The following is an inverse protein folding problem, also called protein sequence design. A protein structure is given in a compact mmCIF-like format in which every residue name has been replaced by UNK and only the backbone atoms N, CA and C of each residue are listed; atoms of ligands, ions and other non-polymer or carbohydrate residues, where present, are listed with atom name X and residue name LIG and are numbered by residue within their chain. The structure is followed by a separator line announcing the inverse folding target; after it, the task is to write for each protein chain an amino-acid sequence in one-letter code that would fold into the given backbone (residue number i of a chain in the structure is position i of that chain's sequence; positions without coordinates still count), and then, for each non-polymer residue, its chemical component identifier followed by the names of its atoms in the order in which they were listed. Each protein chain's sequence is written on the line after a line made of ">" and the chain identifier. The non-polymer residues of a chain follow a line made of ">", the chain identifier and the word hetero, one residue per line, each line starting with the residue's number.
data_IF_122335042448
#
_entry.id   IF_122335042448
#
_cell.length_a   1.000
_cell.length_b   1.000
_cell.length_c   1.000
_cell.angle_alpha   90.00
_cell.angle_beta   90.00
_cell.angle_gamma   90.00
#
_symmetry.space_group_name_H-M   'P 1'
#
loop_
_entity.id
_entity.type
_entity.pdbx_description
1 polymer ?
#
# COMPACT_ATOMS: atom_id res chain seq x y z
N UNK A 1 -47.26 -28.69 -6.44
CA UNK A 1 -46.56 -28.80 -5.42
C UNK A 1 -44.52 -28.10 -6.02
N UNK A 2 -44.14 -28.94 -6.69
CA UNK A 2 -43.02 -29.53 -6.63
C UNK A 2 -42.40 -28.05 -7.56
N UNK A 3 -43.20 -27.37 -8.10
CA UNK A 3 -42.95 -26.23 -8.67
C UNK A 3 -42.87 -24.50 -7.88
N UNK A 4 -43.61 -24.65 -6.64
CA UNK A 4 -43.80 -23.81 -5.75
C UNK A 4 -42.42 -23.75 -4.54
N UNK A 5 -42.06 -25.46 -4.58
CA UNK A 5 -40.70 -25.69 -3.72
C UNK A 5 -39.58 -25.14 -4.57
N UNK A 6 -39.68 -25.47 -5.50
CA UNK A 6 -37.93 -24.73 -6.60
C UNK A 6 -38.17 -23.06 -6.59
N UNK A 7 -39.10 -22.57 -6.62
CA UNK A 7 -39.28 -21.19 -6.79
C UNK A 7 -38.75 -20.21 -5.53
N UNK A 8 -39.18 -21.28 -4.30
CA UNK A 8 -38.64 -21.25 -3.03
C UNK A 8 -36.98 -21.39 -2.79
N UNK A 9 -36.39 -22.31 -3.67
CA UNK A 9 -35.42 -22.60 -3.21
C UNK A 9 -34.66 -21.72 -4.18
N UNK A 10 -34.53 -21.44 -4.79
CA UNK A 10 -34.35 -20.00 -5.76
C UNK A 10 -34.12 -18.61 -5.05
N UNK A 11 -35.19 -18.40 -4.43
CA UNK A 11 -35.49 -17.31 -3.85
C UNK A 11 -34.17 -17.19 -2.54
N UNK A 12 -34.14 -18.46 -2.33
CA UNK A 12 -32.80 -19.01 -0.84
C UNK A 12 -31.69 -18.48 -1.30
N UNK A 13 -31.17 -18.42 -2.90
CA UNK A 13 -30.23 -18.30 -2.53
C UNK A 13 -29.40 -17.51 -3.48
N UNK A 14 -30.62 -16.40 -3.47
CA UNK A 14 -29.99 -14.72 -3.44
C UNK A 14 -30.38 -14.29 -2.55
N UNK A 15 -30.39 -14.40 -1.53
CA UNK A 15 -30.19 -14.06 -0.09
C UNK A 15 -28.35 -13.75 0.43
N UNK A 16 -27.51 -14.26 -0.39
CA UNK A 16 -26.47 -14.67 0.06
C UNK A 16 -25.36 -13.49 -0.26
N UNK A 17 -25.52 -11.97 -0.47
CA UNK A 17 -24.34 -10.93 -0.15
C UNK A 17 -25.66 -10.13 0.73
N UNK A 18 -25.69 -10.51 2.07
CA UNK A 18 -25.57 -9.40 2.99
C UNK A 18 -23.50 -9.04 2.85
N UNK A 19 -23.90 -7.55 2.23
CA UNK A 19 -22.70 -6.18 2.69
C UNK A 19 -22.77 -6.48 4.20
N UNK A 20 -21.60 -7.03 4.66
CA UNK A 20 -21.34 -6.82 6.01
C UNK A 20 -20.95 -5.59 6.45
N UNK A 21 -22.21 -4.97 6.88
CA UNK A 21 -21.64 -3.44 7.50
C UNK A 21 -20.63 -3.28 8.37
N UNK A 22 -19.37 -3.00 7.79
CA UNK A 22 -18.34 -3.33 8.56
C UNK A 22 -18.22 -1.65 9.47
N UNK A 23 -18.71 -1.43 10.51
CA UNK A 23 -17.40 -0.72 11.61
C UNK A 23 -16.36 -1.28 10.77
N UNK A 24 -15.36 -0.71 10.54
CA UNK A 24 -14.54 -0.54 10.01
C UNK A 24 -13.63 -0.17 10.69
N UNK A 25 -13.19 -2.20 11.47
CA UNK A 25 -12.65 -2.25 12.47
C UNK A 25 -11.17 -2.51 11.93
N UNK A 26 -10.16 -1.53 11.90
CA UNK A 26 -8.61 -1.53 10.99
C UNK A 26 -8.25 -2.35 11.64
N UNK A 27 -7.89 -2.24 13.09
CA UNK A 27 -7.23 -3.10 14.12
C UNK A 27 -7.36 -4.78 13.74
N UNK A 28 -8.44 -5.20 13.26
CA UNK A 28 -8.52 -6.69 12.83
C UNK A 28 -7.88 -6.89 11.77
N UNK A 29 -8.58 -5.66 10.74
CA UNK A 29 -7.84 -5.89 9.29
C UNK A 29 -6.62 -5.90 9.49
N UNK A 30 -5.38 -5.53 9.99
CA UNK A 30 -4.29 -5.22 10.20
C UNK A 30 -3.59 -6.72 11.13
N UNK A 31 -4.16 -6.94 12.40
CA UNK A 31 -4.32 -8.27 13.03
C UNK A 31 -4.31 -9.63 12.29
N UNK A 32 -5.61 -9.54 11.23
CA UNK A 32 -5.49 -10.68 10.70
C UNK A 32 -4.81 -11.03 9.65
N UNK A 33 -4.10 -9.95 8.97
CA UNK A 33 -3.10 -9.87 7.52
C UNK A 33 -1.61 -10.26 8.03
N UNK A 34 -1.26 -9.92 9.55
CA UNK A 34 -0.01 -10.37 10.51
C UNK A 34 -0.23 -11.54 10.94
N UNK A 35 -1.56 -12.24 11.13
CA UNK A 35 -1.71 -13.24 11.85
C UNK A 35 -1.53 -14.60 10.90
N UNK A 36 -2.40 -14.19 9.38
CA UNK A 36 -2.18 -15.48 8.36
C UNK A 36 -1.11 -15.06 7.14
N UNK A 37 0.45 -14.46 7.80
CA UNK A 37 0.87 -14.19 6.66
C UNK A 37 1.69 -15.46 6.20
N UNK A 38 1.70 -15.47 5.32
CA UNK A 38 1.78 -16.28 4.29
C UNK A 38 3.91 -16.18 3.60
N UNK A 39 4.50 -17.58 3.85
CA UNK A 39 5.55 -17.01 3.03
C UNK A 39 5.75 -17.20 1.18
N UNK A 40 4.40 -17.02 0.91
CA UNK A 40 4.42 -16.90 -0.72
C UNK A 40 5.27 -15.54 -1.08
N UNK A 41 5.84 -15.62 -2.30
CA UNK A 41 6.03 -14.90 -3.06
C UNK A 41 6.15 -14.96 -4.58
N UNK A 42 5.30 -13.75 -5.54
CA UNK A 42 5.00 -14.05 -6.58
C UNK A 42 5.80 -13.23 -7.51
N UNK A 43 5.97 -12.03 -6.65
CA UNK A 43 6.86 -10.34 -7.38
C UNK A 43 8.23 -10.60 -6.45
N UNK A 44 9.33 -10.35 -7.34
CA UNK A 44 10.63 -9.59 -7.08
C UNK A 44 11.07 -8.48 -7.64
N UNK A 45 12.11 -7.98 -6.70
CA UNK A 45 12.93 -6.35 -7.10
C UNK A 45 14.35 -6.83 -6.46
N UNK A 46 15.06 -5.26 -6.59
CA UNK A 46 16.13 -5.07 -6.69
C UNK A 46 16.07 -5.61 -4.96
N UNK A 47 16.88 -6.59 -4.65
CA UNK A 47 17.21 -6.91 -2.96
C UNK A 47 16.16 -7.10 -2.07
N UNK A 48 15.00 -7.59 -2.79
CA UNK A 48 13.77 -7.92 -1.98
C UNK A 48 12.82 -8.72 -2.82
N UNK A 49 11.71 -9.25 -2.32
CA UNK A 49 10.62 -10.12 -2.51
C UNK A 49 9.35 -10.07 -2.13
N UNK A 50 8.34 -9.95 -2.50
CA UNK A 50 7.25 -9.57 -2.05
C UNK A 50 6.02 -10.36 -2.62
N UNK A 51 4.45 -10.22 -1.58
CA UNK A 51 3.70 -11.11 -2.40
C UNK A 51 2.41 -9.43 -2.95
N UNK A 52 2.44 -9.55 -4.29
CA UNK A 52 1.30 -8.82 -4.59
C UNK A 52 0.18 -9.81 -5.36
N UNK A 53 -1.16 -9.13 -4.46
CA UNK A 53 -2.14 -9.96 -4.72
C UNK A 53 -3.31 -9.57 -6.17
N UNK A 54 -3.90 -10.87 -5.83
CA UNK A 54 -4.78 -10.82 -7.01
C UNK A 54 -5.48 -9.63 -7.63
N UNK A 55 -5.40 -8.98 -8.54
CA UNK A 55 -6.40 -7.97 -8.73
C UNK A 55 -5.42 -6.59 -8.65
N UNK A 56 -3.87 -6.91 -8.11
CA UNK A 56 -3.39 -5.64 -7.95
C UNK A 56 -2.13 -5.61 -9.18
N UNK A 57 -1.70 -5.10 -9.94
CA UNK A 57 -1.04 -4.71 -11.43
C UNK A 57 -0.03 -3.47 -10.51
N UNK A 58 1.12 -3.84 -10.96
CA UNK A 58 2.17 -3.15 -10.51
C UNK A 58 2.46 -2.11 -12.66
N UNK A 59 2.59 -0.77 -12.31
CA UNK A 59 2.49 0.03 -13.06
C UNK A 59 3.59 0.76 -13.18
N UNK A 60 4.41 1.01 -12.22
CA UNK A 60 5.56 1.52 -12.14
C UNK A 60 6.81 0.55 -11.16
N UNK A 61 8.19 0.80 -11.96
CA UNK A 61 9.34 0.16 -10.56
C UNK A 61 10.37 0.64 -11.42
N UNK A 62 10.75 1.39 -10.08
CA UNK A 62 12.10 2.24 -10.71
C UNK A 62 12.68 3.34 -8.84
N UNK A 63 13.58 2.59 -8.64
CA UNK A 63 14.77 3.35 -7.75
C UNK A 63 13.77 3.14 -6.25
N UNK A 64 14.17 1.52 -5.86
CA UNK A 64 12.44 1.10 -4.64
C UNK A 64 11.38 1.79 -4.50
N UNK A 65 10.83 2.69 -5.16
CA UNK A 65 9.50 3.32 -5.79
C UNK A 65 8.87 2.48 -6.61
N UNK A 66 7.78 2.05 -6.34
CA UNK A 66 7.02 1.60 -6.69
C UNK A 66 5.39 1.62 -6.70
N UNK A 67 4.37 2.00 -7.89
CA UNK A 67 3.30 2.22 -8.03
C UNK A 67 2.32 1.05 -8.16
N UNK A 68 1.36 0.76 -7.94
CA UNK A 68 0.89 -0.49 -7.96
C UNK A 68 -0.99 0.02 -8.37
N UNK A 69 -1.71 -0.14 -8.92
CA UNK A 69 -3.09 0.19 -9.37
C UNK A 69 -4.07 -1.17 -9.48
N UNK A 70 -4.87 -0.56 -8.40
CA UNK A 70 -6.11 -1.43 -8.05
C UNK A 70 -7.78 -1.26 -8.61
N UNK A 71 -8.69 -1.24 -9.52
CA UNK A 71 -9.35 -0.67 -10.30
C UNK A 71 -9.46 0.77 -10.78
N UNK A 72 -9.53 2.04 -9.72
CA UNK A 72 -8.86 3.34 -9.74
C UNK A 72 -7.83 4.17 -9.33
N UNK A 73 -7.69 3.39 -8.11
CA UNK A 73 -6.50 3.80 -7.23
C UNK A 73 -5.35 3.19 -7.21
N UNK A 74 -4.68 4.22 -7.25
CA UNK A 74 -3.03 3.95 -7.06
C UNK A 74 -2.40 3.66 -5.69
N UNK A 75 -1.45 3.28 -5.47
CA UNK A 75 -1.08 3.05 -4.42
C UNK A 75 0.82 3.28 -4.66
N UNK A 76 1.32 3.65 -3.68
CA UNK A 76 2.59 4.38 -3.78
C UNK A 76 3.60 3.44 -2.93
N UNK A 77 4.23 2.49 -3.12
CA UNK A 77 4.87 1.80 -2.07
C UNK A 77 6.61 2.46 -2.45
N UNK A 78 7.44 2.63 -1.17
CA UNK A 78 8.63 3.20 -1.20
C UNK A 78 9.34 1.69 -0.26
N UNK A 79 10.16 1.29 -0.51
CA UNK A 79 11.25 0.24 0.11
C UNK A 79 12.61 1.01 0.66
N UNK A 80 12.65 1.00 2.04
CA UNK A 80 13.95 1.67 2.46
C UNK A 80 14.78 0.59 2.78
N UNK A 81 15.42 0.30 2.28
CA UNK A 81 16.94 -1.09 2.05
C UNK A 81 17.50 -0.41 2.63
N UNK A 82 17.99 0.49 3.05
CA UNK A 82 19.14 0.91 4.13
C UNK A 82 19.09 1.24 4.86
N UNK A 83 17.85 1.74 5.67
CA UNK A 83 17.33 1.70 6.84
C UNK A 83 17.09 0.32 7.38
N UNK A 84 16.67 -0.86 6.73
CA UNK A 84 16.30 -2.06 7.30
C UNK A 84 17.88 -2.85 7.01
N UNK A 85 18.89 -2.58 6.43
CA UNK A 85 20.16 -3.20 6.65
C UNK A 85 21.00 -2.70 7.61
N UNK A 86 20.58 -1.50 8.18
CA UNK A 86 21.25 -0.75 8.93
C UNK A 86 20.92 -0.98 10.30
N UNK A 87 19.37 -1.43 10.47
CA UNK A 87 18.50 -1.32 11.67
C UNK A 87 18.06 -0.06 12.07
N UNK A 88 17.96 0.47 11.13
CA UNK A 88 17.45 2.27 11.69
C UNK A 88 16.72 2.56 12.49
N UNK A 89 16.06 2.91 13.64
CA UNK A 89 14.79 3.29 14.19
C UNK A 89 13.93 3.82 13.74
N UNK A 90 12.42 3.52 13.12
CA UNK A 90 11.68 3.98 12.52
C UNK A 90 10.91 5.21 13.13
N UNK A 91 11.30 6.56 12.28
CA UNK A 91 10.67 7.42 12.67
C UNK A 91 9.19 7.07 12.79
N UNK A 92 8.31 7.17 13.61
CA UNK A 92 6.88 6.72 13.95
C UNK A 92 6.16 8.35 13.64
N UNK A 93 5.90 8.17 12.61
CA UNK A 93 4.43 9.80 12.51
C UNK A 93 3.93 9.63 14.25
N UNK A 94 3.70 10.98 14.63
CA UNK A 94 2.95 11.10 15.41
C UNK A 94 1.47 11.75 15.33
N UNK A 95 0.81 10.74 16.71
CA UNK A 95 -0.74 10.73 16.12
C UNK A 95 -1.26 11.98 16.17
N UNK A 96 -0.73 13.51 16.86
CA UNK A 96 -1.33 14.79 17.19
C UNK A 96 -1.39 15.82 16.04
N UNK A 97 -2.12 15.08 14.86
CA UNK A 97 -2.90 15.71 13.52
C UNK A 97 -4.71 16.19 14.05
N UNK A 98 -5.05 17.33 14.00
CA UNK A 98 -6.21 17.62 14.11
C UNK A 98 -7.26 16.82 13.02
N UNK A 99 -6.68 16.44 11.83
CA UNK A 99 -7.02 15.36 10.88
C UNK A 99 -6.89 13.94 11.15
N UNK A 100 -6.42 13.58 12.29
CA UNK A 100 -5.97 12.02 11.90
C UNK A 100 -7.37 11.31 12.29
N UNK A 101 -8.16 10.64 11.26
CA UNK A 101 -9.00 10.16 11.09
C UNK A 101 -8.95 8.53 11.91
N UNK A 102 -7.30 8.07 11.81
CA UNK A 102 -7.13 6.38 12.49
C UNK A 102 -5.48 6.55 12.03
N UNK A 103 -5.57 6.05 13.70
CA UNK A 103 -4.01 5.76 13.74
C UNK A 103 -3.69 4.30 14.74
N UNK A 104 -2.74 3.51 13.94
CA UNK A 104 -2.42 2.66 15.04
C UNK A 104 -0.82 1.93 14.72
N UNK A 105 -0.10 1.71 15.83
CA UNK A 105 0.85 1.49 15.60
C UNK A 105 0.48 -0.30 15.93
N UNK A 106 1.95 -0.32 14.83
CA UNK A 106 1.97 -2.17 14.93
C UNK A 106 3.53 -2.79 15.38
N UNK A 107 3.46 -3.33 16.08
CA UNK A 107 4.91 -4.42 16.68
C UNK A 107 4.22 -5.82 16.56
N UNK A 108 4.89 -6.34 15.96
CA UNK A 108 4.58 -7.77 15.78
C UNK A 108 6.10 -8.76 14.81
N UNK A 109 6.08 -9.76 15.30
CA UNK A 109 7.04 -10.64 14.42
C UNK A 109 8.34 -9.96 14.34
N UNK A 110 8.88 -9.10 15.24
CA UNK A 110 9.92 -7.95 15.03
C UNK A 110 10.22 -7.16 13.85
N UNK A 111 8.69 -7.11 13.86
CA UNK A 111 8.62 -6.02 12.90
C UNK A 111 7.45 -4.64 13.31
N UNK A 112 8.46 -3.40 13.18
CA UNK A 112 7.57 -2.10 13.11
C UNK A 112 7.13 -1.31 12.77
N UNK A 113 5.91 -0.82 12.75
CA UNK A 113 5.25 0.47 11.93
C UNK A 113 4.39 1.20 12.45
N UNK A 114 3.23 1.58 11.43
CA UNK A 114 1.89 2.13 11.61
C UNK A 114 1.11 2.02 10.73
N UNK A 115 0.32 2.10 10.71
CA UNK A 115 -1.17 3.22 9.71
C UNK A 115 -1.96 4.09 10.19
N UNK A 116 -1.66 5.42 9.35
CA UNK A 116 -2.06 6.30 10.03
C UNK A 116 -3.31 7.08 8.56
N UNK A 117 -4.30 7.65 8.90
CA UNK A 117 -5.29 7.81 7.95
C UNK A 117 -5.88 9.22 8.49
N UNK A 118 -5.61 10.29 7.40
CA UNK A 118 -6.07 11.62 7.98
C UNK A 118 -7.23 11.90 6.40
N UNK A 119 -8.18 12.44 6.82
CA UNK A 119 -9.06 12.88 6.84
C UNK A 119 -8.83 14.18 6.04
N UNK A 120 -8.90 14.44 4.75
CA UNK A 120 -8.52 15.45 3.60
C UNK A 120 -9.96 15.51 2.45
N UNK A 121 -10.28 17.00 3.02
CA UNK A 121 -11.91 17.03 2.21
C UNK A 121 -12.59 15.77 2.25
N UNK A 122 -12.87 15.50 1.06
CA UNK A 122 -14.12 14.73 0.80
C UNK A 122 -13.52 13.25 0.14
N UNK A 123 -11.79 13.42 0.54
CA UNK A 123 -11.05 12.00 0.72
C UNK A 123 -10.18 11.87 1.52
N UNK A 124 -9.39 10.33 1.60
CA UNK A 124 -8.77 9.75 2.71
C UNK A 124 -7.05 9.86 2.55
N UNK A 125 -6.04 10.28 3.20
CA UNK A 125 -4.71 10.12 2.84
C UNK A 125 -4.35 9.06 3.76
N UNK A 126 -3.72 7.74 3.36
CA UNK A 126 -3.61 6.47 4.28
C UNK A 126 -2.34 6.54 3.98
N UNK A 127 -1.21 6.69 4.71
CA UNK A 127 -0.17 5.91 5.32
C UNK A 127 -0.12 4.65 6.08
N UNK A 128 0.84 3.55 5.47
CA UNK A 128 0.53 2.44 6.15
C UNK A 128 2.43 2.24 6.08
N UNK A 129 2.81 2.47 7.14
CA UNK A 129 4.30 1.87 7.30
C UNK A 129 4.23 0.53 7.58
N UNK A 130 5.23 -0.64 7.69
CA UNK A 130 5.61 -1.52 7.90
C UNK A 130 6.91 -1.98 7.01
N UNK A 131 7.41 -2.91 8.40
CA UNK A 131 8.71 -3.67 7.76
C UNK A 131 9.79 -3.04 6.98
N UNK A 132 10.22 -1.85 7.45
CA UNK A 132 11.32 -0.72 6.90
C UNK A 132 10.61 -0.28 5.01
N UNK A 133 9.19 -0.41 4.76
CA UNK A 133 8.87 -0.04 3.29
C UNK A 133 7.64 0.49 4.20
N UNK A 134 7.07 1.74 2.79
CA UNK A 134 5.80 2.29 3.39
C UNK A 134 4.58 2.26 1.86
N UNK A 135 3.52 2.26 2.14
CA UNK A 135 2.87 2.90 0.86
C UNK A 135 1.70 3.70 1.72
N UNK A 136 1.85 4.51 0.36
CA UNK A 136 0.58 5.94 0.76
C UNK A 136 -0.44 6.10 -0.70
N UNK A 137 -1.15 6.33 -0.08
CA UNK A 137 -2.62 6.37 -1.26
C UNK A 137 -3.37 7.58 -0.81
N UNK A 138 -4.33 8.20 -1.78
CA UNK A 138 -5.65 8.92 -1.85
C UNK A 138 -6.75 8.20 -1.84
N UNK A 139 -7.54 8.05 -1.12
CA UNK A 139 -9.13 6.75 -1.40
C UNK A 139 -10.08 7.51 -1.28
N UNK A 140 -11.48 6.91 -1.06
CA UNK A 140 -12.53 7.41 -0.90
C UNK A 140 -12.89 5.78 0.39
N UNK A 141 -13.59 6.78 1.39
CA UNK A 141 -13.99 6.31 2.43
C UNK A 141 -14.42 4.58 2.37
N UNK A 142 -15.04 4.49 1.00
CA UNK A 142 -15.76 2.76 0.76
C UNK A 142 -14.42 2.01 0.33
N UNK A 143 -13.05 2.44 0.33
CA UNK A 143 -12.28 1.43 -0.34
C UNK A 143 -11.39 1.41 0.61
N UNK A 144 -11.18 2.41 2.09
CA UNK A 144 -10.54 2.45 3.18
C UNK A 144 -9.81 0.86 3.65
N UNK A 145 -10.94 -0.08 3.79
CA UNK A 145 -10.84 -1.01 4.53
C UNK A 145 -10.17 -2.47 3.41
N UNK A 146 -10.68 -2.06 1.86
CA UNK A 146 -9.55 -2.67 0.69
C UNK A 146 -8.51 -2.31 0.70
N UNK A 147 -7.86 -1.50 0.65
CA UNK A 147 -6.75 -1.01 0.17
C UNK A 147 -6.21 -1.08 1.23
N UNK A 148 -6.21 -0.72 3.23
CA UNK A 148 -5.43 -1.19 3.82
C UNK A 148 -5.22 -2.40 3.94
N UNK A 149 -5.83 -3.53 3.97
CA UNK A 149 -5.96 -4.87 3.07
C UNK A 149 -4.53 -5.31 2.77
N UNK A 150 -4.95 -4.50 1.15
CA UNK A 150 -3.79 -4.77 0.56
C UNK A 150 -2.41 -4.49 0.43
N UNK A 151 -2.53 -3.07 1.35
CA UNK A 151 -1.07 -2.23 1.66
C UNK A 151 -0.52 -3.34 2.64
N UNK A 152 -1.25 -3.91 3.83
CA UNK A 152 -0.53 -4.40 4.45
C UNK A 152 -0.11 -6.12 4.12
N UNK A 153 -1.14 -6.60 3.00
CA UNK A 153 -0.56 -7.85 2.41
C UNK A 153 0.79 -7.64 2.02
N UNK A 154 1.17 -6.70 1.00
CA UNK A 154 2.23 -5.92 0.58
C UNK A 154 3.00 -6.50 1.50
N UNK A 155 3.43 -4.65 2.32
CA UNK A 155 4.08 -4.52 3.40
C UNK A 155 4.50 -5.62 4.45
N UNK A 156 3.63 -6.93 4.37
CA UNK A 156 4.05 -8.06 5.28
C UNK A 156 4.81 -9.10 4.50
N UNK A 157 4.47 -9.00 3.47
CA UNK A 157 5.36 -10.21 2.73
C UNK A 157 6.53 -9.93 2.15
N UNK A 158 7.19 -8.45 2.47
CA UNK A 158 8.63 -7.98 2.23
C UNK A 158 9.44 -8.99 2.86
N UNK A 159 10.01 -9.34 2.23
CA UNK A 159 11.41 -10.69 2.28
C UNK A 159 12.59 -9.84 1.85
N UNK A 160 13.21 -9.63 2.51
CA UNK A 160 14.95 -8.71 2.27
C UNK A 160 15.94 -9.74 2.18
N UNK A 161 17.06 -9.72 0.99
CA UNK A 161 17.75 -10.67 1.06
C UNK A 161 19.08 -9.30 0.98
N UNK A 162 19.60 -9.93 2.03
CA UNK A 162 20.58 -9.26 3.20
C UNK A 162 21.89 -9.01 2.01
N UNK A 163 22.43 -9.90 1.87
CA UNK A 163 23.64 -10.47 0.97
C UNK A 163 23.49 -10.03 -0.51
N UNK A 164 22.57 -9.41 -1.08
CA UNK A 164 22.08 -8.52 -2.29
C UNK A 164 22.37 -6.73 -1.70
N UNK A 165 21.55 -6.67 -1.10
CA UNK A 165 21.93 -5.55 -0.19
C UNK A 165 23.15 -4.90 0.38
N UNK A 166 23.90 -5.77 0.40
CA UNK A 166 25.09 -5.59 0.73
C UNK A 166 25.71 -5.01 -0.06
N UNK A 167 25.93 -5.70 -1.51
CA UNK A 167 26.32 -6.06 -2.58
C UNK A 167 26.06 -4.23 -3.17
N UNK A 168 24.70 -4.04 -3.02
CA UNK A 168 24.28 -2.80 -3.99
C UNK A 168 24.47 -1.42 -2.99
N UNK A 169 24.71 -1.75 -1.47
CA UNK A 169 25.42 -0.49 -0.40
C UNK A 169 26.76 -0.46 -0.74
N UNK A 170 27.52 -1.28 -1.41
CA UNK A 170 29.39 -1.00 -1.45
C UNK A 170 29.11 -0.61 -2.89
N UNK A 171 28.40 -0.55 -3.35
CA UNK A 171 28.76 0.06 -5.23
C UNK A 171 27.65 1.47 -5.30
N UNK A 172 28.88 2.04 -5.57
CA UNK A 172 28.70 3.66 -5.60
C UNK A 172 27.22 4.16 -6.78
N UNK A 173 27.29 2.94 -7.47
CA UNK A 173 25.99 3.20 -8.53
C UNK A 173 24.98 3.50 -8.55
N UNK A 174 24.13 2.30 -7.40
CA UNK A 174 23.05 2.61 -6.92
C UNK A 174 23.15 3.45 -5.97
N UNK A 175 23.95 4.65 -5.35
CA UNK A 175 23.89 5.86 -4.00
C UNK A 175 22.65 6.49 -4.71
N UNK A 176 22.53 6.85 -5.77
CA UNK A 176 21.20 7.62 -6.36
C UNK A 176 19.82 7.51 -5.90
N UNK A 177 19.83 5.63 -6.01
CA UNK A 177 18.90 5.16 -6.57
C UNK A 177 17.83 4.82 -4.73
N UNK A 178 18.36 5.22 -3.96
CA UNK A 178 17.64 5.20 -2.31
C UNK A 178 17.33 6.47 -2.34
N UNK A 179 16.76 7.24 -3.28
CA UNK A 179 15.69 8.38 -3.38
C UNK A 179 14.07 8.07 -2.78
N UNK A 180 13.45 8.42 -1.52
CA UNK A 180 12.25 8.20 -1.68
C UNK A 180 11.46 9.50 -2.67
N UNK A 181 10.15 8.91 -3.57
CA UNK A 181 9.72 9.74 -4.29
C UNK A 181 8.76 10.32 -3.40
N UNK A 182 7.99 11.37 -2.83
CA UNK A 182 7.22 12.00 -2.73
C UNK A 182 6.13 11.93 -3.68
N UNK A 183 4.83 12.20 -2.78
CA UNK A 183 3.33 11.97 -3.37
C UNK A 183 2.53 12.92 -2.80
N UNK A 184 2.48 14.17 -4.34
CA UNK A 184 1.55 15.06 -4.40
C UNK A 184 0.14 14.84 -3.61
N UNK A 185 -0.61 16.03 -3.35
CA UNK A 185 -1.58 15.97 -2.85
C UNK A 185 -2.33 16.02 -4.01
N UNK A 186 -3.65 15.15 -4.63
CA UNK A 186 -4.76 15.19 -5.68
C UNK A 186 -5.02 16.92 -5.53
N UNK A 187 -5.03 17.63 -7.02
CA UNK A 187 -5.70 18.80 -6.70
C UNK A 187 -7.17 18.61 -6.71
N UNK A 188 -8.21 19.92 -6.38
CA UNK A 188 -9.29 19.71 -6.62
C UNK A 188 -10.11 19.21 -7.82
N UNK A 189 -10.54 17.73 -7.53
CA UNK A 189 -11.49 16.79 -8.57
C UNK A 189 -11.45 17.07 -10.07
N UNK A 190 -10.30 17.50 -10.83
CA UNK A 190 -10.09 17.36 -12.12
C UNK A 190 -8.95 16.89 -12.47
N UNK A 191 -7.53 16.52 -11.82
CA UNK A 191 -6.31 16.09 -12.28
C UNK A 191 -6.31 15.12 -12.60
N UNK A 192 -6.01 14.67 -13.97
CA UNK A 192 -6.07 13.06 -14.14
C UNK A 192 -4.43 12.78 -14.26
N UNK A 193 -4.38 11.69 -13.68
CA UNK A 193 -3.02 10.96 -12.92
C UNK A 193 -2.19 11.47 -13.31
N UNK A 194 -2.05 11.41 -14.84
CA UNK A 194 -0.59 12.01 -15.52
C UNK A 194 -0.28 13.59 -15.18
N UNK A 195 -1.49 14.52 -14.73
CA UNK A 195 -1.34 15.31 -14.50
C UNK A 195 -0.63 15.26 -12.68
N UNK A 196 -1.01 14.47 -12.13
CA UNK A 196 -0.18 14.46 -10.79
C UNK A 196 1.36 13.96 -10.76
N UNK A 197 1.58 13.20 -11.82
CA UNK A 197 2.90 12.83 -12.19
C UNK A 197 3.89 13.82 -12.67
N UNK A 198 3.33 14.44 -13.29
CA UNK A 198 3.53 15.86 -14.81
C UNK A 198 4.21 17.01 -13.05
N UNK A 199 3.61 16.97 -12.25
CA UNK A 199 3.43 18.03 -11.20
C UNK A 199 4.75 17.40 -9.77
N UNK A 200 5.19 16.05 -10.28
CA UNK A 200 6.22 15.56 -9.09
C UNK A 200 6.93 15.89 -9.96
N UNK A 201 7.73 17.75 -9.66
CA UNK A 201 8.70 18.38 -9.56
C UNK A 201 9.50 17.96 -8.44
N UNK A 202 9.96 16.76 -7.88
CA UNK A 202 11.46 17.17 -8.00
C UNK A 202 12.64 17.13 -8.25
N UNK A 203 13.25 18.00 -7.98
CA UNK A 203 14.95 18.27 -8.44
C UNK A 203 14.99 17.58 -9.80
N UNK A 204 15.31 18.12 -11.05
CA UNK A 204 15.29 17.24 -12.17
C UNK A 204 16.30 15.91 -12.14
N UNK A 205 16.20 15.30 -11.44
CA UNK A 205 16.30 13.88 -11.55
C UNK A 205 15.56 12.40 -10.75
N UNK A 206 14.29 13.46 -10.39
CA UNK A 206 13.26 12.17 -9.56
C UNK A 206 11.57 12.52 -10.26
N UNK A 207 11.86 12.63 -11.61
CA UNK A 207 10.21 12.82 -12.36
C UNK A 207 9.75 11.23 -12.93
N UNK A 208 9.07 11.14 -12.11
CA UNK A 208 8.21 9.90 -12.58
C UNK A 208 7.97 9.73 -14.15
N UNK A 209 7.97 8.87 -14.57
CA UNK A 209 7.84 9.25 -16.22
C UNK A 209 6.02 8.46 -16.58
N UNK A 210 5.76 9.83 -17.55
CA UNK A 210 4.42 10.06 -18.04
C UNK A 210 4.00 7.89 -17.93
N UNK A 211 2.96 7.66 -17.37
CA UNK A 211 2.70 6.56 -18.07
C UNK A 211 1.79 6.64 -19.09
N UNK A 212 1.98 5.50 -19.83
CA UNK A 212 1.01 5.38 -21.05
C UNK A 212 -0.43 5.34 -20.93
N UNK A 213 -0.99 6.42 -21.78
CA UNK A 213 -2.32 6.72 -21.60
C UNK A 213 -2.89 5.37 -22.31
N UNK A 214 -3.45 4.43 -21.61
CA UNK A 214 -4.80 3.24 -22.23
C UNK A 214 -5.91 4.04 -22.59
#
# INVERSE_FOLDING_TARGET
>A
MKKKFLLLMVLLLCIGCTRINNNNNYDVIVNDVIKNSNNIYNTNSLGYKYYLPFGVSKVYDKDYNQIFKINDTYMYLYVDVVSYYYKNNLNLDDKDSSDCYYYNKIDSNNKIGYVKITKDKDRYFMKVVYNYAKIETYVEEYELADILSYSMIILNSINYNDNLIEKILQDDYYSSSFKEYKIKKPGDAESKFSEYLSEYVGEEDNVIPDLPEY
#
